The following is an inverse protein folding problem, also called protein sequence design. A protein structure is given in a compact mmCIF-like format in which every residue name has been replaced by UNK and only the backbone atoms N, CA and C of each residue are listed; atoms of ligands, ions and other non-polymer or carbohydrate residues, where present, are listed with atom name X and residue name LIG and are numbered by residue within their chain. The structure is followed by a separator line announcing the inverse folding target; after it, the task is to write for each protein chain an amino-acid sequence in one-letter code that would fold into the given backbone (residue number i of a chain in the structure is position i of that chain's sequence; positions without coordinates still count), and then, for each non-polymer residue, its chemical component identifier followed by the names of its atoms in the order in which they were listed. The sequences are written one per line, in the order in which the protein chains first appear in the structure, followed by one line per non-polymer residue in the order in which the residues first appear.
data_IF_072853343537
#
_entry.id   IF_072853343537
#
_cell.length_a   1.000
_cell.length_b   1.000
_cell.length_c   1.000
_cell.angle_alpha   90.00
_cell.angle_beta   90.00
_cell.angle_gamma   90.00
#
_symmetry.space_group_name_H-M   'P 1'
#
loop_
_entity.id
_entity.type
_entity.pdbx_description
1 polymer ?
#
# COMPACT_ATOMS: atom_id res chain seq x y z
N UNK A 1 2.37 8.02 11.50
CA UNK A 1 1.65 6.98 10.61
C UNK A 1 1.28 7.35 9.59
N UNK A 2 1.25 7.28 8.41
CA UNK A 2 0.47 7.72 6.79
C UNK A 2 -0.28 6.48 6.67
N UNK A 3 -1.09 6.85 5.83
CA UNK A 3 -1.51 5.53 4.72
C UNK A 3 -1.14 6.47 3.20
N UNK A 4 -0.19 4.66 2.74
CA UNK A 4 -0.20 5.00 1.59
C UNK A 4 -0.96 4.02 0.43
N UNK A 5 -0.90 4.35 -0.89
CA UNK A 5 -1.83 3.83 -1.43
C UNK A 5 -0.62 3.30 -2.58
N UNK A 6 -0.54 1.69 -2.89
CA UNK A 6 0.77 1.24 -3.09
C UNK A 6 -0.13 0.22 -4.55
N UNK A 7 0.45 0.54 -5.86
CA UNK A 7 0.31 -0.33 -6.75
C UNK A 7 1.15 -1.36 -6.96
N UNK A 8 0.36 -3.00 -6.92
CA UNK A 8 1.15 -3.97 -6.68
C UNK A 8 1.07 -5.30 -7.77
N UNK A 9 1.91 -4.63 -8.79
CA UNK A 9 2.00 -5.97 -10.06
C UNK A 9 1.59 -7.14 -9.58
N UNK A 10 0.51 -7.43 -10.14
CA UNK A 10 -0.88 -8.53 -10.37
C UNK A 10 -1.63 -8.75 -10.91
N UNK A 11 -2.25 -9.96 -11.13
CA UNK A 11 -3.44 -10.14 -12.23
C UNK A 11 -4.90 -8.92 -12.27
N UNK A 12 -4.83 -8.42 -10.71
CA UNK A 12 -5.87 -7.42 -10.80
C UNK A 12 -5.32 -6.26 -10.99
N UNK A 13 -4.42 -5.79 -10.85
CA UNK A 13 -3.31 -3.94 -11.01
C UNK A 13 -3.91 -3.24 -9.62
N UNK A 14 -5.08 -3.72 -8.91
CA UNK A 14 -5.81 -2.82 -8.12
C UNK A 14 -4.53 -1.99 -6.87
N UNK A 15 -4.95 -0.78 -6.41
CA UNK A 15 -3.94 -0.08 -5.66
C UNK A 15 -4.69 -0.83 -3.99
N UNK A 16 -3.47 -0.76 -3.17
CA UNK A 16 -3.92 -1.49 -1.79
C UNK A 16 -3.53 -0.57 -1.17
N UNK A 17 -3.99 -0.30 0.35
CA UNK A 17 -3.81 0.77 1.46
C UNK A 17 -2.88 -0.12 2.29
N UNK A 18 -1.33 0.31 2.63
CA UNK A 18 -0.46 0.15 3.77
C UNK A 18 -0.03 1.33 4.54
N UNK A 19 0.44 1.33 5.72
CA UNK A 19 0.68 1.94 6.89
C UNK A 19 2.14 2.18 6.40
N UNK A 20 2.63 3.17 6.58
CA UNK A 20 4.27 3.79 6.43
C UNK A 20 4.50 4.74 7.96
N UNK A 21 5.72 4.70 8.31
CA UNK A 21 6.33 5.81 9.23
C UNK A 21 6.67 7.06 8.32
N UNK A 22 6.50 6.93 7.38
CA UNK A 22 6.93 8.33 6.25
C UNK A 22 6.19 8.48 5.43
N UNK A 23 6.05 9.75 5.19
CA UNK A 23 5.38 10.50 3.76
C UNK A 23 6.15 9.69 2.37
N UNK A 24 5.51 9.02 1.83
CA UNK A 24 6.03 8.24 0.61
C UNK A 24 5.73 9.01 -0.83
N UNK A 25 6.89 9.74 -1.09
CA UNK A 25 5.88 9.92 -2.96
C UNK A 25 5.93 9.21 -3.72
N UNK A 26 4.88 9.55 -4.75
CA UNK A 26 4.67 8.88 -5.73
C UNK A 26 6.24 7.88 -6.61
N UNK A 27 5.70 6.55 -7.02
CA UNK A 27 6.88 5.85 -7.90
C UNK A 27 7.85 5.29 -6.68
N UNK A 28 8.01 5.72 -5.56
CA UNK A 28 8.80 5.11 -4.86
C UNK A 28 8.66 3.31 -4.74
N UNK A 29 9.92 2.42 -4.61
CA UNK A 29 9.50 1.21 -4.86
C UNK A 29 9.34 0.78 -3.30
N UNK A 30 8.25 0.07 -2.97
CA UNK A 30 8.07 -0.52 -1.78
C UNK A 30 8.08 -1.67 -1.93
N UNK A 31 8.36 -2.61 -0.32
CA UNK A 31 8.18 -3.99 -0.22
C UNK A 31 6.83 -4.51 0.48
N UNK A 32 5.93 -4.94 0.39
CA UNK A 32 4.63 -5.20 0.96
C UNK A 32 4.00 -6.57 1.57
N UNK A 33 3.38 -6.84 2.10
CA UNK A 33 3.32 -8.18 2.39
C UNK A 33 2.26 -8.39 1.76
N UNK A 34 1.57 -9.37 1.19
CA UNK A 34 0.36 -9.88 -0.18
C UNK A 34 0.35 -11.15 0.60
N UNK A 35 -0.57 -11.60 0.85
CA UNK A 35 -1.27 -13.18 1.23
C UNK A 35 0.11 -13.72 2.36
N UNK A 36 0.46 -14.63 1.97
CA UNK A 36 2.01 -15.32 3.14
C UNK A 36 3.40 -14.67 2.35
N UNK A 37 3.14 -14.06 1.23
CA UNK A 37 3.83 -13.59 0.58
C UNK A 37 3.99 -11.92 0.81
N UNK A 38 5.56 -11.69 0.33
CA UNK A 38 5.83 -10.02 -0.08
C UNK A 38 6.04 -10.24 -1.72
N UNK A 39 5.87 -8.76 -1.69
CA UNK A 39 5.63 -8.49 -3.08
C UNK A 39 6.29 -7.29 -3.31
N UNK A 40 6.68 -6.53 -4.17
CA UNK A 40 6.91 -5.10 -4.79
C UNK A 40 5.98 -4.47 -5.46
N UNK A 41 6.24 -3.51 -4.95
CA UNK A 41 4.76 -2.48 -5.46
C UNK A 41 5.47 -1.14 -5.19
N UNK A 42 4.97 -0.05 -6.23
CA UNK A 42 4.72 1.63 -6.58
C UNK A 42 4.02 2.23 -5.50
N UNK A 43 4.58 2.88 -4.72
CA UNK A 43 3.95 3.96 -4.01
C UNK A 43 2.99 5.24 -5.26
N UNK A 44 1.59 5.28 -4.74
CA UNK A 44 0.55 6.09 -5.06
C UNK A 44 0.49 7.12 -4.82
N UNK A 45 1.50 7.54 -3.42
CA UNK A 45 1.67 8.72 -2.50
C UNK A 45 0.14 8.36 -1.35
N UNK A 46 0.28 9.69 -0.93
CA UNK A 46 -0.30 9.37 0.19
C UNK A 46 -2.03 9.05 -0.05
N UNK A 47 -2.87 7.89 0.93
CA UNK A 47 -3.63 7.35 0.44
C UNK A 47 -5.18 8.22 0.69
N UNK A 48 -5.98 8.90 -0.65
CA UNK A 48 -6.99 9.86 -0.41
C UNK A 48 -8.09 9.50 0.92
N UNK A 49 -8.72 10.18 1.25
CA UNK A 49 -9.70 9.29 2.57
C UNK A 49 -10.95 9.17 1.48
N UNK A 50 -11.20 7.70 1.85
CA UNK A 50 -12.29 7.18 1.81
C UNK A 50 -13.06 6.29 0.34
N UNK A 51 -12.51 5.43 -0.18
CA UNK A 51 -13.86 4.51 -0.74
C UNK A 51 -14.87 3.67 0.15
N UNK A 52 -15.67 4.00 0.54
CA UNK A 52 -16.63 3.42 1.23
C UNK A 52 -16.85 2.19 0.58
N UNK A 53 -16.47 1.63 2.11
CA UNK A 53 -17.20 0.10 2.33
C UNK A 53 -17.61 -0.04 3.85
N UNK A 54 -18.62 -0.26 3.90
CA UNK A 54 -19.21 -0.94 5.12
C UNK A 54 -18.18 -2.23 6.09
N UNK A 55 -17.30 -2.39 5.47
CA UNK A 55 -16.28 -3.62 6.11
C UNK A 55 -14.92 -2.87 6.93
N UNK A 56 -14.41 -3.45 7.86
CA UNK A 56 -13.64 -3.83 8.61
C UNK A 56 -12.03 -4.21 7.92
N UNK A 57 -11.26 -3.38 7.57
CA UNK A 57 -10.31 -4.14 6.67
C UNK A 57 -9.15 -3.57 8.06
N UNK A 58 -8.01 -4.69 8.27
CA UNK A 58 -6.58 -4.99 9.03
C UNK A 58 -5.37 -3.87 7.83
N UNK A 59 -5.30 -2.90 8.31
CA UNK A 59 -4.09 -1.90 7.20
C UNK A 59 -3.03 -2.87 7.87
N UNK A 60 -2.19 -3.09 6.62
CA UNK A 60 -1.03 -4.29 7.30
C UNK A 60 0.05 -3.07 6.53
N UNK A 61 1.28 -2.86 7.71
CA UNK A 61 2.84 -1.75 7.48
C UNK A 61 3.47 -2.50 6.23
N UNK A 62 3.73 -1.69 5.80
CA UNK A 62 4.74 -2.18 4.50
C UNK A 62 6.02 -2.57 5.43
N UNK A 63 7.12 -3.30 4.36
CA UNK A 63 7.96 -3.86 5.61
C UNK A 63 9.01 -3.27 5.26
N UNK A 64 9.60 -2.38 3.46
CA UNK A 64 10.45 -1.62 3.46
C UNK A 64 10.03 -0.86 1.96
N UNK A 65 10.73 0.64 2.29
CA UNK A 65 11.22 1.52 0.96
C UNK A 65 12.18 0.82 0.58
N UNK A 66 12.61 0.53 -0.90
CA UNK A 66 13.86 0.14 -1.62
C UNK A 66 14.70 1.33 -2.82
#
# INVERSE_FOLDING_TARGET
MTLVEVSVPGPWWNSLTYSSENVLPEGVRVSVPMGPSKRIGFSLGVASEQKNSSKTYRIRPLHSVI
#
